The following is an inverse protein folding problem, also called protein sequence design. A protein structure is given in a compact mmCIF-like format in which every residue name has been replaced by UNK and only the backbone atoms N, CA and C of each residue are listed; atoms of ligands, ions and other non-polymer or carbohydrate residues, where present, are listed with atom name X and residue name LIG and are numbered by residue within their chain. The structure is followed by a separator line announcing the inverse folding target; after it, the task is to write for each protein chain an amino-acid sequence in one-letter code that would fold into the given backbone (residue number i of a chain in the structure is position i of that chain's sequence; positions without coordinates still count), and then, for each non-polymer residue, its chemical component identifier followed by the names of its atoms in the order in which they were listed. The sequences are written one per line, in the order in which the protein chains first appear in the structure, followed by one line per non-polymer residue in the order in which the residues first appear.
data_IF_750582685899
#
_entry.id   IF_750582685899
#
_cell.length_a   1.000
_cell.length_b   1.000
_cell.length_c   1.000
_cell.angle_alpha   90.00
_cell.angle_beta   90.00
_cell.angle_gamma   90.00
#
_symmetry.space_group_name_H-M   'P 1'
#
loop_
_entity.id
_entity.type
_entity.pdbx_description
1 polymer ?
#
# COMPACT_ATOMS: atom_id res chain seq x y z
N UNK A 1 -19.43 6.33 -16.68
CA UNK A 1 -19.81 4.36 -16.48
C UNK A 1 -18.44 3.83 -15.65
N UNK A 2 -17.97 2.95 -14.14
CA UNK A 2 -17.27 2.61 -14.34
C UNK A 2 -17.21 1.04 -14.52
N UNK A 3 -15.95 0.31 -14.70
CA UNK A 3 -16.42 -0.80 -15.23
C UNK A 3 -16.26 -1.89 -14.28
N UNK A 4 -16.56 -3.27 -14.52
CA UNK A 4 -16.67 -3.84 -12.97
C UNK A 4 -15.29 -4.23 -12.91
N UNK A 5 -14.55 -4.72 -13.64
CA UNK A 5 -13.00 -4.59 -13.43
C UNK A 5 -12.07 -3.58 -12.70
N UNK A 6 -12.55 -1.87 -12.86
CA UNK A 6 -12.39 -1.02 -12.18
C UNK A 6 -12.78 -1.11 -10.98
N UNK A 7 -14.13 -1.46 -10.68
CA UNK A 7 -14.12 -1.44 -9.05
C UNK A 7 -13.58 -2.96 -8.25
N UNK A 8 -13.40 -3.44 -8.95
CA UNK A 8 -13.03 -4.98 -8.19
C UNK A 8 -11.24 -4.57 -7.92
N UNK A 9 -10.49 -4.09 -8.68
CA UNK A 9 -9.27 -3.29 -8.62
C UNK A 9 -9.14 -2.60 -7.65
N UNK A 10 -10.05 -1.38 -6.99
CA UNK A 10 -10.10 -0.92 -7.07
C UNK A 10 -10.59 -1.14 -4.90
N UNK A 11 -11.59 -2.53 -4.80
CA UNK A 11 -11.88 -3.16 -3.63
C UNK A 11 -10.35 -3.74 -2.87
N UNK A 12 -9.88 -4.67 -4.24
CA UNK A 12 -9.07 -5.55 -4.17
C UNK A 12 -7.82 -4.97 -3.13
N UNK A 13 -7.39 -3.51 -3.89
CA UNK A 13 -6.42 -2.74 -3.61
C UNK A 13 -6.41 -2.33 -1.84
N UNK A 14 -7.99 -1.94 -1.48
CA UNK A 14 -8.60 -1.57 -0.05
C UNK A 14 -8.48 -2.75 1.02
N UNK A 15 -9.02 -3.77 0.32
CA UNK A 15 -9.03 -5.46 1.23
C UNK A 15 -7.39 -5.90 1.45
N UNK A 16 -6.25 -5.28 0.65
CA UNK A 16 -5.37 -6.07 0.42
C UNK A 16 -4.51 -4.93 1.51
N UNK A 17 -4.48 -3.76 1.69
CA UNK A 17 -4.19 -2.96 2.70
C UNK A 17 -4.83 -3.23 4.39
N UNK A 18 -6.17 -3.45 4.29
CA UNK A 18 -6.78 -3.96 5.43
C UNK A 18 -5.95 -5.20 6.01
N UNK A 19 -6.04 -5.79 5.20
CA UNK A 19 -5.66 -7.36 5.37
C UNK A 19 -3.80 -7.14 5.97
N UNK A 20 -2.80 -6.21 5.40
CA UNK A 20 -1.74 -5.89 5.67
C UNK A 20 -1.68 -5.60 7.34
N UNK A 21 -2.88 -4.25 7.51
CA UNK A 21 -2.74 -4.08 8.63
C UNK A 21 -3.34 -4.82 9.87
N UNK A 22 -3.87 -5.59 9.54
CA UNK A 22 -4.15 -6.72 10.83
C UNK A 22 -3.08 -7.84 10.54
N UNK A 23 -2.32 -7.77 9.73
CA UNK A 23 -1.23 -9.48 9.52
C UNK A 23 -2.12 -10.42 9.29
N UNK A 24 -3.02 -10.51 8.68
CA UNK A 24 -3.76 -11.44 8.09
C UNK A 24 -3.35 -12.05 6.97
N UNK A 25 -2.86 -13.03 7.07
CA UNK A 25 -1.88 -13.75 5.93
C UNK A 25 -2.91 -14.24 4.89
N UNK A 26 -4.13 -14.97 4.98
CA UNK A 26 -4.93 -15.57 4.13
C UNK A 26 -5.75 -14.28 3.29
N UNK A 27 -6.06 -13.44 4.20
CA UNK A 27 -6.76 -12.21 3.67
C UNK A 27 -6.10 -12.20 2.63
N UNK A 28 -4.57 -11.38 3.08
CA UNK A 28 -3.76 -10.75 1.92
C UNK A 28 -3.75 -11.63 0.60
N UNK A 29 -3.28 -12.87 1.00
CA UNK A 29 -3.31 -14.07 -0.20
C UNK A 29 -4.90 -13.80 -0.83
N UNK A 30 -5.72 -14.22 -0.34
CA UNK A 30 -7.13 -13.48 -1.02
C UNK A 30 -7.08 -12.43 -1.67
N UNK A 31 -7.11 -11.23 -1.21
CA UNK A 31 -6.70 -9.61 -1.47
C UNK A 31 -5.74 -9.99 -2.99
N UNK A 32 -5.01 -10.43 -3.18
CA UNK A 32 -3.60 -10.14 -3.79
C UNK A 32 -3.92 -10.99 -5.07
N UNK A 33 -5.06 -12.05 -5.26
CA UNK A 33 -5.37 -13.48 -5.82
C UNK A 33 -6.29 -12.12 -6.79
N UNK A 34 -7.24 -11.57 -5.84
CA UNK A 34 -8.57 -10.94 -6.12
C UNK A 34 -7.64 -9.50 -6.99
N UNK A 35 -6.91 -8.85 -6.47
CA UNK A 35 -5.96 -7.83 -7.67
C UNK A 35 -5.66 -7.92 -8.61
N UNK A 36 -4.98 -9.44 -8.75
CA UNK A 36 -4.42 -10.09 -9.47
C UNK A 36 -5.25 -10.72 -11.02
N UNK A 37 -6.23 -10.93 -10.60
CA UNK A 37 -7.01 -11.74 -11.44
C UNK A 37 -6.94 -11.50 -12.72
N UNK A 38 -7.09 -10.26 -13.72
CA UNK A 38 -7.11 -10.26 -14.94
C UNK A 38 -5.77 -8.49 -15.02
N UNK A 39 -5.52 -8.79 -16.38
CA UNK A 39 -4.53 -7.35 -16.38
C UNK A 39 -5.18 -5.51 -16.03
N UNK A 40 -6.57 -5.91 -16.20
CA UNK A 40 -7.28 -4.64 -16.26
C UNK A 40 -7.78 -4.30 -14.45
N UNK A 41 -7.80 -5.29 -14.07
CA UNK A 41 -7.83 -5.41 -12.63
C UNK A 41 -6.71 -5.04 -11.43
N UNK A 42 -5.63 -5.41 -11.86
CA UNK A 42 -3.88 -5.86 -11.50
C UNK A 42 -3.68 -3.94 -12.03
N UNK A 43 -3.90 -3.85 -13.15
CA UNK A 43 -3.59 -1.98 -13.33
C UNK A 43 -4.49 -0.83 -12.50
N UNK A 44 -6.10 -0.81 -12.42
CA UNK A 44 -6.86 -0.78 -11.20
C UNK A 44 -6.42 -0.40 -9.70
N UNK A 45 -5.58 -1.77 -9.41
CA UNK A 45 -5.38 -2.03 -7.65
C UNK A 45 -4.35 -1.09 -7.83
N UNK A 46 -3.03 -1.34 -8.51
CA UNK A 46 -1.92 -0.67 -8.44
C UNK A 46 -1.97 0.69 -8.44
N UNK A 47 -3.39 1.14 -9.50
CA UNK A 47 -3.50 2.56 -9.74
C UNK A 47 -3.79 3.40 -8.19
N UNK A 48 -5.06 2.49 -7.79
CA UNK A 48 -5.17 2.83 -6.20
C UNK A 48 -4.49 2.81 -5.11
N UNK A 49 -3.55 1.85 -4.68
CA UNK A 49 -2.13 1.58 -3.87
C UNK A 49 -1.31 2.93 -4.23
N UNK A 50 -1.37 3.09 -5.80
CA UNK A 50 -0.24 4.09 -5.81
C UNK A 50 -1.00 5.65 -5.28
N UNK A 51 -2.28 5.67 -5.66
CA UNK A 51 -2.73 7.10 -5.04
C UNK A 51 -3.05 7.32 -3.75
N UNK A 52 -3.50 5.84 -2.54
CA UNK A 52 -3.17 5.79 -1.41
C UNK A 52 -1.74 6.10 -1.02
N UNK A 53 -0.85 5.80 -1.50
CA UNK A 53 0.37 6.06 -1.38
C UNK A 53 0.70 7.43 -0.98
N UNK A 54 0.11 7.47 -2.05
CA UNK A 54 0.34 9.27 -2.88
C UNK A 54 -0.11 10.30 -1.13
N UNK A 55 -1.23 9.74 -1.17
CA UNK A 55 -2.29 10.70 -0.36
C UNK A 55 -2.02 10.26 1.24
N UNK A 56 -0.87 9.21 1.60
CA UNK A 56 -0.83 9.06 3.02
C UNK A 56 0.69 10.07 3.17
N UNK A 57 1.16 10.05 2.46
CA UNK A 57 2.67 11.05 2.17
C UNK A 57 1.88 12.34 2.34
N UNK A 58 1.27 13.00 2.01
CA UNK A 58 0.49 14.33 2.12
C UNK A 58 0.01 14.38 3.18
N UNK A 59 -0.54 13.09 3.91
CA UNK A 59 -1.15 13.71 5.01
C UNK A 59 -0.22 13.64 5.93
N UNK A 60 1.10 13.97 5.99
CA UNK A 60 1.99 14.21 6.78
C UNK A 60 1.78 15.52 7.48
N UNK A 61 1.52 15.76 8.64
CA UNK A 61 1.36 17.26 9.51
C UNK A 61 2.87 18.01 8.73
N UNK A 62 4.10 17.89 8.74
CA UNK A 62 5.17 17.80 8.93
C UNK A 62 5.92 17.69 7.15
N UNK A 63 4.97 17.13 6.49
CA UNK A 63 5.87 17.17 4.51
C UNK A 63 5.92 18.49 4.21
N UNK A 64 7.21 18.83 3.40
CA UNK A 64 7.55 19.56 3.08
C UNK A 64 8.30 19.01 1.63
N UNK A 65 7.76 19.37 -0.05
CA UNK A 65 8.22 19.33 -0.73
C UNK A 65 9.44 19.56 -1.60
N UNK A 66 10.13 19.97 -0.24
CA UNK A 66 12.01 20.31 -0.34
C UNK A 66 12.57 19.80 0.21
N UNK A 67 11.91 18.58 1.02
CA UNK A 67 12.81 17.62 1.74
C UNK A 67 12.73 15.83 1.60
N UNK A 68 13.12 15.40 1.70
CA UNK A 68 12.79 13.71 1.77
C UNK A 68 11.14 13.57 2.70
N UNK A 69 10.48 12.74 2.00
CA UNK A 69 9.48 12.22 2.27
C UNK A 69 10.12 11.36 3.23
N UNK A 70 10.90 11.11 4.42
CA UNK A 70 11.65 9.76 4.84
C UNK A 70 10.22 9.23 5.77
N UNK A 71 10.10 7.65 5.67
CA UNK A 71 9.01 6.91 6.52
C UNK A 71 9.59 7.56 8.35
N UNK A 72 8.34 7.60 8.65
CA UNK A 72 8.96 7.95 10.25
C UNK A 72 8.87 6.81 11.25
N UNK A 73 9.13 7.29 12.30
CA UNK A 73 9.74 5.63 13.70
C UNK A 73 8.66 4.66 13.58
N UNK A 74 7.22 5.04 13.39
CA UNK A 74 6.02 4.16 13.80
C UNK A 74 5.65 2.93 12.57
N UNK A 75 5.98 4.02 11.18
CA UNK A 75 6.12 2.97 10.29
C UNK A 75 6.93 2.02 9.80
N UNK A 76 8.17 2.63 10.40
CA UNK A 76 9.75 1.84 10.48
C UNK A 76 9.46 0.38 11.20
N UNK A 77 8.82 0.83 12.54
CA UNK A 77 8.42 -0.47 13.64
C UNK A 77 7.77 -1.26 12.84
N UNK A 78 6.47 -0.76 12.38
CA UNK A 78 5.73 -1.89 11.69
C UNK A 78 6.23 -2.88 10.42
N UNK A 79 7.13 -1.69 9.65
CA UNK A 79 7.48 -2.90 8.55
C UNK A 79 8.49 -3.84 9.11
N UNK A 80 9.44 -3.79 10.05
CA UNK A 80 10.40 -4.72 10.75
C UNK A 80 9.15 -5.87 11.22
N UNK A 81 7.93 -6.24 10.98
CA UNK A 81 6.94 -7.22 11.39
C UNK A 81 6.45 -7.55 10.20
N UNK A 82 6.62 -6.93 8.87
CA UNK A 82 5.89 -7.21 7.46
C UNK A 82 6.89 -8.60 6.76
N UNK A 83 6.46 -9.59 6.92
CA UNK A 83 7.41 -10.47 5.82
C UNK A 83 7.62 -10.43 4.19
N UNK A 84 8.30 -9.65 4.12
CA UNK A 84 8.40 -9.79 2.86
C UNK A 84 9.51 -10.28 1.50
N UNK A 85 9.31 -10.83 0.03
CA UNK A 85 10.33 -11.30 -0.70
C UNK A 85 11.50 -10.40 -1.17
N UNK A 86 12.24 -10.82 -1.34
CA UNK A 86 13.62 -9.70 -1.18
C UNK A 86 13.29 -8.51 -2.04
N UNK A 87 13.56 -8.52 -3.18
CA UNK A 87 13.00 -7.63 -4.46
C UNK A 87 11.71 -6.59 -3.83
N UNK A 88 10.74 -7.15 -3.06
CA UNK A 88 9.86 -6.14 -2.61
C UNK A 88 10.28 -5.65 -1.21
N UNK A 89 11.28 -6.08 -0.21
CA UNK A 89 11.56 -5.75 0.65
C UNK A 89 12.23 -4.48 0.24
N UNK A 90 13.39 -4.39 -0.93
CA UNK A 90 14.30 -3.64 -0.89
C UNK A 90 13.55 -2.59 -1.81
N UNK A 91 12.09 -2.85 -2.27
CA UNK A 91 11.29 -1.29 -2.86
C UNK A 91 11.08 -0.95 -1.87
N UNK A 92 10.30 -1.64 -0.82
CA UNK A 92 9.39 -1.23 0.04
C UNK A 92 10.49 0.26 1.05
N UNK A 93 11.97 -0.57 1.30
CA UNK A 93 12.41 0.18 2.01
C UNK A 93 13.60 1.36 0.89
N UNK A 94 13.26 1.37 -0.02
CA UNK A 94 13.32 2.76 -0.66
C UNK A 94 12.84 3.18 -0.84
N UNK A 95 11.32 3.50 -0.95
CA UNK A 95 10.28 3.94 -0.58
C UNK A 95 10.44 4.82 0.78
N UNK A 96 10.57 4.25 1.84
CA UNK A 96 10.60 4.67 2.49
C UNK A 96 11.66 5.66 3.21
N UNK A 97 13.14 5.41 2.53
CA UNK A 97 14.29 6.12 2.40
C UNK A 97 13.79 7.24 1.39
N UNK A 98 13.42 7.71 0.62
CA UNK A 98 12.95 8.82 -0.18
C UNK A 98 13.44 8.08 -1.66
N UNK A 99 13.20 6.88 -1.93
CA UNK A 99 13.11 7.04 -3.09
C UNK A 99 14.97 6.71 -4.09
N UNK A 100 15.12 6.20 -3.32
CA UNK A 100 16.37 5.44 -3.81
C UNK A 100 15.48 4.03 -5.16
N UNK A 101 15.26 4.37 -6.11
CA UNK A 101 14.73 3.05 -6.87
C UNK A 101 15.55 2.61 -6.80
N UNK A 102 15.02 1.45 -6.93
CA UNK A 102 15.83 0.00 -6.95
C UNK A 102 15.62 -0.41 -8.69
N UNK A 103 16.95 -0.91 -9.24
CA UNK A 103 16.78 -1.36 -10.64
C UNK A 103 16.42 -2.71 -10.29
N UNK A 104 15.54 -3.29 -9.63
CA UNK A 104 14.41 -4.19 -9.54
C UNK A 104 13.90 -4.13 -11.01
N UNK A 105 13.36 -4.94 -11.77
CA UNK A 105 12.46 -5.35 -12.13
C UNK A 105 11.34 -6.32 -11.65
N UNK A 106 10.61 -5.38 -11.47
CA UNK A 106 9.04 -6.18 -10.12
C UNK A 106 8.03 -6.20 -11.33
N UNK A 107 7.36 -7.21 -11.61
CA UNK A 107 6.11 -7.57 -11.69
C UNK A 107 4.84 -6.85 -10.99
N UNK A 108 3.91 -7.21 -11.73
CA UNK A 108 2.86 -6.51 -11.40
C UNK A 108 2.10 -7.17 -9.94
N UNK A 109 2.21 -8.20 -9.38
CA UNK A 109 2.36 -8.68 -7.84
C UNK A 109 2.73 -8.27 -6.82
N UNK A 110 4.27 -7.82 -7.62
CA UNK A 110 5.14 -7.47 -6.13
C UNK A 110 4.70 -5.61 -6.47
N UNK A 111 4.58 -5.23 -7.67
CA UNK A 111 4.06 -3.60 -7.42
C UNK A 111 3.18 -3.63 -6.87
N UNK A 112 2.08 -4.23 -6.47
CA UNK A 112 0.92 -4.13 -5.83
C UNK A 112 1.20 -4.50 -4.82
N UNK A 113 2.07 -5.40 -4.44
CA UNK A 113 2.32 -5.73 -2.97
C UNK A 113 3.32 -5.15 -2.12
N UNK A 114 4.28 -4.26 -3.37
CA UNK A 114 4.92 -2.71 -2.41
C UNK A 114 4.52 -1.75 -2.24
N UNK A 115 3.26 -0.99 -3.14
CA UNK A 115 2.52 -0.23 -3.06
C UNK A 115 1.27 -0.52 -1.47
N UNK A 116 0.88 -1.18 -1.59
CA UNK A 116 -0.08 -1.87 -0.27
C UNK A 116 0.95 -1.30 1.58
N UNK A 117 2.00 -1.80 1.20
CA UNK A 117 2.97 -2.29 2.54
C UNK A 117 3.43 -0.84 2.36
N UNK A 118 3.80 -0.12 1.61
CA UNK A 118 4.16 1.33 1.49
C UNK A 118 2.97 1.88 2.06
N UNK A 119 1.97 1.95 1.77
CA UNK A 119 1.25 2.36 1.66
C UNK A 119 0.32 2.73 3.66
N UNK A 120 0.64 1.50 4.02
CA UNK A 120 0.01 0.77 5.36
C UNK A 120 1.21 1.32 6.09
N UNK A 121 2.45 1.38 5.75
CA UNK A 121 3.43 1.85 6.21
C UNK A 121 3.26 3.53 6.78
N UNK A 122 2.85 4.12 6.03
CA UNK A 122 2.93 5.65 5.96
C UNK A 122 1.58 5.94 6.57
N UNK A 123 0.51 5.45 6.40
CA UNK A 123 -0.80 5.72 7.22
C UNK A 123 -0.65 5.61 8.73
N UNK A 124 0.07 4.19 9.34
CA UNK A 124 0.26 3.73 10.24
C UNK A 124 1.36 5.29 11.09
N UNK A 125 2.29 5.77 10.42
CA UNK A 125 3.02 6.84 10.37
C UNK A 125 2.46 8.06 11.03
N UNK A 126 0.93 8.32 10.27
CA UNK A 126 0.20 9.40 10.31
C UNK A 126 -0.85 9.33 11.20
N UNK A 127 -1.41 8.45 11.34
CA UNK A 127 -2.59 8.12 12.20
C UNK A 127 -2.69 7.14 13.74
N UNK A 128 -1.45 6.44 13.60
CA UNK A 128 -1.67 4.78 14.05
C UNK A 128 -2.73 3.73 13.44
N UNK A 129 -2.30 3.00 13.94
CA UNK A 129 -2.86 1.64 13.70
C UNK A 129 -4.40 1.51 13.70
N UNK A 130 -4.86 2.01 14.67
CA UNK A 130 -6.36 1.84 14.98
C UNK A 130 -6.97 2.47 14.74
N UNK A 131 -6.68 4.01 14.08
CA UNK A 131 -7.57 4.74 13.56
C UNK A 131 -7.21 4.78 11.47
N UNK A 132 -5.98 4.26 11.39
CA UNK A 132 -5.44 3.78 10.22
C UNK A 132 -6.58 2.65 9.18
N UNK A 133 -6.73 1.58 10.50
CA UNK A 133 -8.13 0.77 9.92
C UNK A 133 -9.49 1.39 10.04
N UNK A 134 -9.75 2.26 10.79
CA UNK A 134 -11.12 2.89 10.97
C UNK A 134 -11.25 3.09 9.66
N UNK A 135 -10.02 4.27 8.98
CA UNK A 135 -9.91 5.11 7.99
C UNK A 135 -10.35 4.25 6.62
N UNK A 136 -9.60 3.38 6.57
CA UNK A 136 -9.48 2.54 5.14
C UNK A 136 -10.45 1.40 5.37
N UNK A 137 -11.87 1.11 6.35
CA UNK A 137 -12.87 0.61 6.36
C UNK A 137 -14.03 1.60 6.21
N UNK A 138 -13.65 2.67 6.47
CA UNK A 138 -14.71 3.69 6.08
C UNK A 138 -14.61 4.01 4.52
N UNK A 139 -13.50 4.04 3.82
CA UNK A 139 -13.13 4.24 2.43
C UNK A 139 -13.99 3.11 1.87
N UNK A 140 -13.29 1.78 1.87
CA UNK A 140 -14.31 0.69 1.83
C UNK A 140 -15.47 0.73 1.32
N UNK A 141 -16.46 1.06 2.65
CA UNK A 141 -18.03 1.24 2.50
C UNK A 141 -18.54 1.94 2.02
N UNK A 142 -17.94 3.01 1.53
CA UNK A 142 -18.29 3.81 0.84
C UNK A 142 -17.85 3.90 -0.97
N UNK A 143 -17.01 2.96 -1.07
CA UNK A 143 -16.63 2.80 -2.94
C UNK A 143 -18.00 1.84 -3.51
#
# INVERSE_FOLDING_TARGET
MISTQQTAGEMAALDLMLAHLTHDSEAIASAMADSTVCPTTAAYARQQLCGLLHDAVLARPDISLNRPAVLGPAGRTWLQHVTMHGPVADTVMALADDGADPRHHLDDTQWIATYAISAVARIIDVYGPAVAAGRLAQIRDTA
#
